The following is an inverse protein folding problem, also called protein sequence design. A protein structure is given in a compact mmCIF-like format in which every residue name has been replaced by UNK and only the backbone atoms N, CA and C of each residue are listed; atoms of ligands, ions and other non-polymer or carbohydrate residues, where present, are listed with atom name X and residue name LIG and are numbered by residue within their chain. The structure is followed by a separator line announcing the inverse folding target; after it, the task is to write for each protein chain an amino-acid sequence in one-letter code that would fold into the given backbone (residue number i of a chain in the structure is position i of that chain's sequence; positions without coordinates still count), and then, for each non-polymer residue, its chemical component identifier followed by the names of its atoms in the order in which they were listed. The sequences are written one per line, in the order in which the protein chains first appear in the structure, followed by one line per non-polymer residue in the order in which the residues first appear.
data_IF_293591099585
#
_entry.id   IF_293591099585
#
_cell.length_a   1.000
_cell.length_b   1.000
_cell.length_c   1.000
_cell.angle_alpha   90.00
_cell.angle_beta   90.00
_cell.angle_gamma   90.00
#
_symmetry.space_group_name_H-M   'P 1'
#
loop_
_entity.id
_entity.type
_entity.pdbx_description
1 polymer ?
#
# COMPACT_ATOMS: atom_id res chain seq x y z
N UNK A 1 14.35 -9.31 -1.98
CA UNK A 1 12.87 -10.28 -3.50
C UNK A 1 12.64 -9.56 -4.02
N UNK A 2 12.61 -9.46 -5.49
CA UNK A 2 12.10 -8.60 -6.60
C UNK A 2 10.99 -8.91 -6.71
N UNK A 3 10.09 -7.79 -7.03
CA UNK A 3 8.67 -7.70 -7.07
C UNK A 3 8.07 -6.23 -7.67
N UNK A 4 6.86 -7.03 -8.31
CA UNK A 4 6.28 -5.61 -9.52
C UNK A 4 5.43 -4.67 -8.55
N UNK A 5 5.80 -3.46 -9.08
CA UNK A 5 5.42 -2.27 -8.36
C UNK A 5 3.74 -2.33 -8.63
N UNK A 6 3.74 -2.85 -10.01
CA UNK A 6 1.77 -3.03 -9.82
C UNK A 6 2.07 -4.53 -10.53
N UNK A 7 0.88 -5.17 -9.12
CA UNK A 7 1.21 -6.68 -9.92
C UNK A 7 -0.40 -6.88 -10.30
N UNK A 8 -0.25 -7.27 -11.34
CA UNK A 8 -1.80 -7.99 -12.65
C UNK A 8 -2.07 -9.48 -12.24
N UNK A 9 -3.23 -9.89 -11.98
CA UNK A 9 -3.24 -11.21 -12.66
C UNK A 9 -3.25 -11.71 -14.09
N UNK A 10 -3.44 -13.30 -14.48
CA UNK A 10 -3.33 -13.30 -15.89
C UNK A 10 -4.41 -12.46 -16.53
N UNK A 11 -5.18 -12.43 -16.21
CA UNK A 11 -6.93 -11.59 -16.96
C UNK A 11 -6.40 -10.22 -17.16
N UNK A 12 -5.20 -9.63 -16.46
CA UNK A 12 -4.97 -8.28 -16.64
C UNK A 12 -5.56 -7.66 -15.03
N UNK A 13 -6.24 -8.17 -14.05
CA UNK A 13 -6.81 -7.26 -13.04
C UNK A 13 -5.53 -6.96 -11.94
N UNK A 14 -6.04 -5.95 -11.25
CA UNK A 14 -5.19 -5.35 -10.01
C UNK A 14 -4.89 -6.35 -9.39
N UNK A 15 -3.82 -7.13 -9.12
CA UNK A 15 -3.95 -7.91 -7.95
C UNK A 15 -3.29 -7.04 -6.23
N UNK A 16 -2.10 -6.58 -6.54
CA UNK A 16 -1.25 -5.54 -5.71
C UNK A 16 -0.98 -4.73 -6.18
N UNK A 17 -0.25 -3.17 -5.22
CA UNK A 17 0.62 -2.65 -5.32
C UNK A 17 1.81 -1.94 -4.34
N UNK A 18 2.74 -1.73 -4.82
CA UNK A 18 4.05 -1.94 -4.03
C UNK A 18 4.44 -0.22 -4.50
N UNK A 19 4.45 0.77 -3.37
CA UNK A 19 4.82 1.71 -3.99
C UNK A 19 5.35 2.21 -1.80
N UNK A 20 6.58 2.48 -2.14
CA UNK A 20 7.63 3.31 -0.57
C UNK A 20 8.62 3.77 -1.80
N UNK A 21 9.04 5.32 -0.98
CA UNK A 21 9.74 5.78 -0.81
C UNK A 21 11.00 5.84 0.11
N UNK A 22 11.05 4.78 1.16
CA UNK A 22 12.18 4.42 1.74
C UNK A 22 12.90 3.45 1.16
N UNK A 23 12.34 1.86 0.41
CA UNK A 23 13.05 1.32 0.22
C UNK A 23 12.96 0.95 -1.31
N UNK A 24 12.90 1.44 -2.21
CA UNK A 24 13.24 1.20 -3.39
C UNK A 24 14.54 1.16 -3.83
N UNK A 25 15.30 0.03 -4.40
CA UNK A 25 16.42 -0.25 -4.94
C UNK A 25 16.77 0.38 -6.25
N UNK A 26 17.99 0.77 -6.31
CA UNK A 26 17.89 1.23 -7.99
C UNK A 26 17.69 -0.06 -8.88
N UNK A 27 17.06 0.82 -10.16
CA UNK A 27 16.35 0.05 -11.43
C UNK A 27 17.33 -0.61 -11.93
N UNK A 28 17.50 -1.75 -11.84
CA UNK A 28 18.28 -3.27 -12.26
C UNK A 28 18.27 -3.48 -13.97
N UNK A 29 16.69 -3.86 -13.78
CA UNK A 29 15.81 -4.71 -14.63
C UNK A 29 15.77 -4.44 -16.80
N UNK A 30 15.21 -2.78 -16.61
CA UNK A 30 15.12 -1.97 -17.24
C UNK A 30 16.07 -1.61 -18.34
N UNK A 31 15.88 -2.14 -19.59
CA UNK A 31 17.03 -2.01 -20.41
C UNK A 31 17.71 -0.49 -20.51
N UNK A 32 18.54 0.16 -20.81
CA UNK A 32 19.42 0.94 -20.78
C UNK A 32 18.36 2.58 -21.65
N UNK A 33 18.08 1.55 -22.52
CA UNK A 33 17.27 2.76 -23.56
C UNK A 33 15.65 2.92 -22.92
N UNK A 34 15.51 2.22 -22.44
CA UNK A 34 13.84 2.33 -21.82
C UNK A 34 13.88 3.14 -20.43
N UNK A 35 14.90 3.28 -19.68
CA UNK A 35 15.03 4.02 -17.94
C UNK A 35 14.79 4.97 -18.13
N UNK A 36 14.71 6.37 -19.26
CA UNK A 36 13.79 7.31 -18.85
C UNK A 36 12.34 7.47 -18.90
N UNK A 37 12.22 6.27 -20.02
CA UNK A 37 10.04 5.85 -20.15
C UNK A 37 9.89 5.65 -18.72
N UNK A 38 10.85 4.79 -18.03
CA UNK A 38 10.43 3.98 -16.96
C UNK A 38 9.91 4.97 -15.50
N UNK A 39 10.91 5.83 -15.16
CA UNK A 39 11.09 6.68 -14.20
C UNK A 39 9.78 7.93 -14.86
N UNK A 40 9.75 8.29 -16.03
CA UNK A 40 8.55 9.06 -16.26
C UNK A 40 7.55 8.64 -15.77
N UNK A 41 7.26 7.24 -15.74
CA UNK A 41 5.79 5.95 -15.76
C UNK A 41 6.19 6.23 -14.24
N UNK A 42 7.34 5.98 -13.08
CA UNK A 42 6.97 5.73 -11.80
C UNK A 42 6.91 6.90 -11.41
N UNK A 43 7.25 8.27 -11.79
CA UNK A 43 6.79 9.64 -11.20
C UNK A 43 5.35 10.09 -12.22
N UNK A 44 4.73 9.96 -12.52
CA UNK A 44 3.42 9.76 -13.02
C UNK A 44 2.68 8.94 -12.08
N UNK A 45 3.13 7.49 -11.78
CA UNK A 45 2.57 7.14 -10.57
C UNK A 45 2.46 7.60 -9.48
N UNK A 46 3.87 8.01 -9.24
CA UNK A 46 3.50 8.81 -7.56
C UNK A 46 2.95 9.96 -8.13
N UNK A 47 2.23 11.28 -9.01
CA UNK A 47 1.48 12.14 -8.69
C UNK A 47 0.01 11.76 -8.47
N UNK A 48 0.12 10.45 -8.92
CA UNK A 48 -1.96 9.99 -9.16
C UNK A 48 -2.03 9.62 -7.59
N UNK A 49 -0.95 8.60 -7.18
CA UNK A 49 -0.89 8.58 -5.62
C UNK A 49 -1.28 9.49 -4.76
N UNK A 50 -0.25 10.66 -5.10
CA UNK A 50 -0.56 11.46 -4.42
C UNK A 50 -1.46 12.89 -4.52
N UNK A 51 -2.57 12.45 -5.71
CA UNK A 51 -3.87 13.62 -6.00
C UNK A 51 -5.12 13.34 -4.77
N UNK A 52 -5.38 13.86 -4.59
CA UNK A 52 -6.05 15.14 -3.01
C UNK A 52 -7.51 13.59 -3.45
N UNK A 53 -7.71 13.48 -4.76
CA UNK A 53 -8.79 13.00 -4.96
C UNK A 53 -8.72 11.40 -5.02
N UNK A 54 -7.96 10.75 -4.70
CA UNK A 54 -7.44 9.44 -4.48
C UNK A 54 -7.21 9.19 -2.91
N UNK A 55 -7.25 10.49 -2.09
CA UNK A 55 -7.15 10.14 -0.63
C UNK A 55 -8.46 10.30 0.34
N UNK A 56 -8.38 9.13 1.22
CA UNK A 56 -9.16 9.42 2.41
C UNK A 56 -8.48 9.63 3.56
N UNK A 57 -8.76 10.73 4.11
CA UNK A 57 -8.30 10.80 5.51
C UNK A 57 -9.10 11.15 6.51
N UNK A 58 -8.71 10.44 7.56
CA UNK A 58 -9.10 10.49 8.42
C UNK A 58 -8.65 10.48 9.79
N UNK A 59 -9.13 11.09 11.36
CA UNK A 59 -8.56 10.88 12.30
C UNK A 59 -8.84 10.17 13.57
N UNK A 60 -8.19 9.10 13.97
CA UNK A 60 -8.05 8.20 15.12
C UNK A 60 -8.38 8.66 16.39
N UNK A 61 -9.76 8.60 16.82
CA UNK A 61 -9.97 8.81 18.17
C UNK A 61 -9.10 7.57 19.22
N UNK A 62 -8.98 7.90 20.30
CA UNK A 62 -8.38 7.03 21.40
C UNK A 62 -9.98 5.67 21.40
N UNK A 63 -8.71 4.66 21.03
CA UNK A 63 -10.01 3.24 21.22
C UNK A 63 -10.52 2.48 19.84
N UNK A 64 -10.15 3.39 18.62
CA UNK A 64 -10.69 3.39 17.20
C UNK A 64 -9.60 2.38 16.73
N UNK A 65 -9.78 1.56 15.59
CA UNK A 65 -8.68 1.45 14.88
C UNK A 65 -9.38 0.80 13.19
N UNK A 66 -8.37 0.49 12.72
CA UNK A 66 -8.83 0.40 11.28
C UNK A 66 -7.72 -0.68 10.97
N UNK A 67 -8.88 -1.70 9.83
CA UNK A 67 -7.94 -2.27 9.19
C UNK A 67 -7.73 -2.49 7.63
N UNK A 68 -6.99 -2.46 6.84
CA UNK A 68 -6.76 -2.73 5.54
C UNK A 68 -6.10 -3.55 4.54
N UNK A 69 -6.67 -4.17 3.30
CA UNK A 69 -5.90 -4.97 2.53
C UNK A 69 -4.14 -4.35 2.07
N UNK A 70 -3.44 -4.47 2.54
CA UNK A 70 -2.22 -3.69 2.70
C UNK A 70 -1.44 -3.73 1.30
N UNK A 71 -1.86 -5.01 0.35
CA UNK A 71 -1.38 -5.00 -1.04
C UNK A 71 -2.38 -4.68 -1.82
N UNK A 72 -3.27 -3.77 -1.45
CA UNK A 72 -4.09 -2.93 -2.19
C UNK A 72 -4.62 -1.62 -1.89
N UNK A 73 -3.94 -1.21 -0.87
CA UNK A 73 -4.28 0.30 -0.54
C UNK A 73 -3.17 0.76 0.11
N UNK A 74 -2.46 1.89 -0.23
CA UNK A 74 -1.74 2.44 0.26
C UNK A 74 -1.66 3.19 1.73
N UNK A 75 -1.30 3.06 2.61
CA UNK A 75 -1.38 4.38 3.94
C UNK A 75 -0.15 5.05 4.33
N UNK A 76 -0.83 6.07 5.09
CA UNK A 76 0.77 7.04 5.28
C UNK A 76 0.10 7.75 6.32
N UNK A 77 1.32 8.57 7.45
CA UNK A 77 0.56 9.37 8.61
C UNK A 77 0.97 10.74 8.11
N UNK A 78 0.16 11.96 8.10
CA UNK A 78 0.40 13.15 8.19
C UNK A 78 1.28 13.67 9.81
N UNK A 79 2.05 14.43 9.45
CA UNK A 79 2.74 15.14 10.40
C UNK A 79 2.55 15.28 11.78
N UNK A 80 2.94 15.03 12.78
CA UNK A 80 2.27 15.21 14.04
C UNK A 80 2.98 16.28 14.70
N UNK A 81 2.04 17.47 15.25
CA UNK A 81 2.60 18.41 16.03
C UNK A 81 1.99 18.97 16.97
N UNK A 82 1.44 18.49 17.72
CA UNK A 82 0.80 18.34 18.94
C UNK A 82 1.45 18.03 20.23
N UNK A 83 0.82 18.35 21.55
CA UNK A 83 1.32 18.50 22.66
C UNK A 83 0.98 17.36 23.15
N UNK A 84 1.54 16.62 24.06
CA UNK A 84 1.19 14.89 24.09
C UNK A 84 1.26 13.74 23.97
N UNK A 85 0.73 12.92 24.31
CA UNK A 85 1.38 11.33 24.50
C UNK A 85 0.61 10.64 23.33
N UNK A 86 1.27 10.05 22.23
CA UNK A 86 0.55 9.76 21.04
C UNK A 86 1.04 8.26 21.03
N UNK A 87 -0.04 6.85 21.01
CA UNK A 87 0.12 5.71 20.71
C UNK A 87 -0.62 5.03 20.28
N UNK A 88 0.04 4.51 18.76
CA UNK A 88 -0.99 3.41 17.46
C UNK A 88 0.03 2.26 17.88
N UNK A 89 -0.52 1.18 18.06
CA UNK A 89 -0.27 -0.17 18.05
C UNK A 89 -0.52 -1.17 17.06
N UNK A 90 0.28 -1.27 16.18
CA UNK A 90 -0.03 -1.94 14.36
C UNK A 90 0.31 -3.17 14.80
N UNK A 91 -0.49 -4.44 13.92
CA UNK A 91 0.21 -5.60 13.49
C UNK A 91 -0.27 -6.17 12.12
N UNK A 92 0.55 -6.77 11.51
CA UNK A 92 0.06 -7.47 10.37
C UNK A 92 -0.53 -8.92 10.64
N UNK A 93 -1.53 -9.44 9.69
CA UNK A 93 -1.93 -10.82 9.40
C UNK A 93 -2.12 -11.38 8.42
N UNK A 94 -2.17 -12.35 8.16
CA UNK A 94 -2.14 -12.94 6.76
C UNK A 94 -3.39 -13.23 6.43
N UNK A 95 -3.38 -12.71 5.49
CA UNK A 95 -5.25 -12.54 4.29
C UNK A 95 -5.92 -14.07 4.38
N UNK A 96 -4.71 -15.09 3.42
CA UNK A 96 -5.46 -16.27 3.81
C UNK A 96 -5.81 -17.01 4.84
N UNK A 97 -5.27 -16.57 5.90
CA UNK A 97 -5.63 -16.94 7.46
C UNK A 97 -7.10 -16.36 7.77
N UNK A 98 -7.55 -15.06 7.77
CA UNK A 98 -8.60 -14.20 8.12
C UNK A 98 -9.72 -14.44 6.88
N UNK A 99 -9.02 -14.80 5.60
CA UNK A 99 -10.51 -15.78 4.90
C UNK A 99 -10.60 -17.10 4.99
N UNK A 100 -10.09 -17.94 5.64
CA UNK A 100 -10.16 -19.33 6.21
C UNK A 100 -11.05 -18.51 7.37
N UNK A 101 -10.65 -18.15 8.41
CA UNK A 101 -11.41 -17.90 9.30
C UNK A 101 -12.73 -17.58 9.19
N UNK A 102 -13.37 -16.64 8.48
CA UNK A 102 -14.95 -16.17 7.81
C UNK A 102 -15.31 -17.28 7.25
N UNK A 103 -14.55 -18.21 6.00
CA UNK A 103 -15.73 -19.39 5.78
C UNK A 103 -16.16 -20.18 6.52
N UNK A 104 -15.14 -20.22 7.42
CA UNK A 104 -14.79 -21.38 8.59
C UNK A 104 -15.91 -20.76 9.78
N UNK A 105 -16.34 -19.78 9.57
CA UNK A 105 -17.47 -19.94 10.81
C UNK A 105 -18.81 -18.95 10.81
N UNK A 106 -19.12 -19.12 9.02
CA UNK A 106 -20.44 -19.61 8.34
C UNK A 106 -20.93 -20.79 8.03
N UNK A 107 -20.11 -22.08 8.17
CA UNK A 107 -20.32 -23.19 8.54
C UNK A 107 -20.83 -23.40 9.61
N UNK A 108 -20.88 -22.49 10.60
CA UNK A 108 -21.57 -22.76 12.21
C UNK A 108 -22.85 -21.94 12.09
#
# INVERSE_FOLDING_TARGET
TRKPIIELAPDGELIGIRFNNRSLSAVTDVPFGKMQIWYAAYRRLAEIIDDQRMEVTFKLEPGESFIVDNTRVLHARKGYSGKGSRWLQGCYADKDSLKSAFYSSEDT
#
